data_IF_131629384906
#
_entry.id   IF_131629384906
#
_cell.length_a   1.000
_cell.length_b   1.000
_cell.length_c   1.000
_cell.angle_alpha   90.00
_cell.angle_beta   90.00
_cell.angle_gamma   90.00
#
_symmetry.space_group_name_H-M   'P 1'
#
loop_
_entity.id
_entity.type
_entity.pdbx_description
1 polymer ?
#
# COMPACT_ATOMS: atom_id res chain seq x y z
N UNK A 1 -1.56 -19.00 17.27
CA UNK A 1 -1.59 -17.45 16.84
C UNK A 1 -1.99 -17.36 15.64
N UNK A 2 -3.03 -16.04 15.63
CA UNK A 2 -3.61 -15.49 14.59
C UNK A 2 -2.86 -14.46 13.57
N UNK A 3 -2.72 -15.03 12.47
CA UNK A 3 -2.03 -14.30 11.89
C UNK A 3 -3.25 -13.23 10.63
N UNK A 4 -2.08 -12.09 10.35
CA UNK A 4 -3.03 -10.59 9.54
C UNK A 4 -1.84 -9.95 9.28
N UNK A 5 -2.23 -9.69 8.29
CA UNK A 5 -1.21 -7.99 7.32
C UNK A 5 -2.09 -7.08 8.06
N UNK A 6 -0.57 -6.19 7.86
CA UNK A 6 -1.00 -4.55 8.13
C UNK A 6 -2.13 -4.00 6.97
N UNK A 7 -2.37 -4.75 5.80
CA UNK A 7 -3.39 -4.13 5.14
C UNK A 7 -4.42 -4.45 5.84
N UNK A 8 -4.80 -5.55 6.45
CA UNK A 8 -5.97 -6.08 6.76
C UNK A 8 -6.33 -5.30 7.89
N UNK A 9 -5.66 -4.92 8.82
CA UNK A 9 -5.66 -4.23 10.05
C UNK A 9 -5.92 -2.63 9.44
N UNK A 10 -5.76 -2.45 8.50
CA UNK A 10 -5.83 -0.97 8.13
C UNK A 10 -7.20 -0.82 7.66
N UNK A 11 -7.68 -1.77 7.02
CA UNK A 11 -9.55 -2.37 7.19
C UNK A 11 -10.13 -2.03 7.91
N UNK A 12 -9.54 -3.17 9.06
CA UNK A 12 -10.52 -2.65 10.64
C UNK A 12 -10.38 -1.89 10.90
N UNK A 13 -9.20 -0.74 11.14
CA UNK A 13 -9.63 0.46 11.45
C UNK A 13 -9.89 1.40 10.58
N UNK A 14 -10.32 1.27 9.46
CA UNK A 14 -11.12 2.15 8.48
C UNK A 14 -12.72 1.97 9.00
N UNK A 15 -12.99 0.15 9.29
CA UNK A 15 -13.98 0.15 9.32
C UNK A 15 -15.11 0.80 10.83
N UNK A 16 -13.79 0.02 11.70
CA UNK A 16 -13.90 0.61 13.46
C UNK A 16 -14.36 2.06 13.29
N UNK A 17 -13.21 3.48 12.43
CA UNK A 17 -13.69 4.60 12.79
C UNK A 17 -14.29 5.44 11.59
N UNK A 18 -15.54 4.29 11.06
CA UNK A 18 -16.41 4.99 10.25
C UNK A 18 -15.79 5.48 9.11
N UNK A 19 -14.28 5.65 9.02
CA UNK A 19 -13.40 6.38 7.62
C UNK A 19 -14.27 7.09 6.59
N UNK A 20 -14.77 6.21 5.84
CA UNK A 20 -16.13 6.27 4.56
C UNK A 20 -17.21 5.56 4.91
N UNK A 21 -18.15 6.10 4.20
CA UNK A 21 -19.33 5.13 3.69
C UNK A 21 -19.11 3.76 3.30
N UNK A 22 -17.68 3.35 2.62
CA UNK A 22 -17.30 2.35 1.89
C UNK A 22 -16.40 1.34 2.60
N UNK A 23 -16.66 1.70 4.04
CA UNK A 23 -15.72 0.62 4.70
C UNK A 23 -16.82 -0.04 5.72
N UNK A 24 -17.60 -1.06 5.31
CA UNK A 24 -18.28 -1.47 5.57
C UNK A 24 -18.23 -3.07 6.39
N UNK A 25 -19.08 -3.39 6.74
CA UNK A 25 -18.59 -5.14 7.93
C UNK A 25 -18.50 -5.92 6.40
N UNK A 26 -19.05 -5.93 5.94
CA UNK A 26 -19.02 -6.73 4.68
C UNK A 26 -18.09 -6.74 4.09
N UNK A 27 -17.27 -5.66 3.33
CA UNK A 27 -16.17 -5.23 3.06
C UNK A 27 -14.60 -5.50 3.70
N UNK A 28 -14.66 -5.31 5.30
CA UNK A 28 -13.61 -5.73 6.07
C UNK A 28 -13.69 -7.43 6.22
N UNK A 29 -15.33 -8.38 6.07
CA UNK A 29 -15.04 -9.79 6.33
C UNK A 29 -14.64 -10.04 5.09
N UNK A 30 -14.71 -9.50 3.66
CA UNK A 30 -13.86 -9.66 2.47
C UNK A 30 -12.67 -10.04 2.51
N UNK A 31 -11.92 -8.51 2.81
CA UNK A 31 -10.65 -8.72 3.27
C UNK A 31 -10.09 -9.22 4.03
N UNK A 32 -10.25 -9.71 5.08
CA UNK A 32 -9.81 -11.14 6.08
C UNK A 32 -10.42 -12.05 5.80
N UNK A 33 -11.19 -12.50 4.68
CA UNK A 33 -11.49 -13.84 4.29
C UNK A 33 -10.40 -14.07 2.62
N UNK A 34 -9.45 -12.81 2.29
CA UNK A 34 -8.66 -12.83 1.19
C UNK A 34 -9.69 -12.89 -0.07
N UNK A 35 -10.96 -12.24 -0.20
CA UNK A 35 -11.05 -12.52 -1.18
C UNK A 35 -10.90 -10.95 -1.65
N UNK A 36 -10.06 -10.89 -2.76
CA UNK A 36 -9.96 -9.68 -3.77
C UNK A 36 -11.37 -9.95 -5.06
N UNK A 37 -11.57 -9.23 -5.07
CA UNK A 37 -12.33 -8.01 -5.86
C UNK A 37 -11.70 -8.06 -7.10
N UNK A 38 -12.21 -8.42 -8.66
CA UNK A 38 -11.09 -8.01 -9.61
C UNK A 38 -11.55 -6.26 -9.66
N UNK A 39 -10.49 -5.81 -9.87
CA UNK A 39 -10.20 -4.02 -9.71
C UNK A 39 -9.03 -3.40 -10.70
N UNK A 40 -9.36 -3.06 -11.45
CA UNK A 40 -8.39 -2.36 -12.95
C UNK A 40 -7.76 -1.22 -11.69
N UNK A 41 -7.82 -0.28 -10.51
CA UNK A 41 -7.30 -0.01 -9.83
C UNK A 41 -6.12 -0.33 -9.03
N UNK A 42 -6.43 -1.85 -8.89
CA UNK A 42 -5.52 -2.94 -7.94
C UNK A 42 -4.22 -2.87 -9.03
N UNK A 43 -4.66 -3.58 -10.17
CA UNK A 43 -4.04 -4.29 -10.81
C UNK A 43 -3.39 -2.89 -11.84
N UNK A 44 -3.69 -2.00 -12.10
CA UNK A 44 -2.70 -0.52 -12.43
C UNK A 44 -1.58 -0.28 -11.29
N UNK A 45 -2.17 -0.13 -9.67
CA UNK A 45 -0.68 0.13 -9.11
C UNK A 45 0.27 -1.16 -8.45
N UNK A 46 -0.61 -2.43 -8.67
CA UNK A 46 0.29 -3.65 -8.91
C UNK A 46 1.79 -3.77 -10.17
N UNK A 47 1.00 -3.47 -11.28
CA UNK A 47 2.19 -3.51 -12.14
C UNK A 47 2.73 -2.08 -12.16
N UNK A 48 2.32 -1.22 -11.66
CA UNK A 48 3.25 -0.53 -11.57
C UNK A 48 4.71 -0.24 -10.56
N UNK A 49 3.72 -0.94 -9.23
CA UNK A 49 5.08 -1.15 -7.94
C UNK A 49 5.72 -2.31 -8.82
N UNK A 50 5.47 -3.37 -9.77
CA UNK A 50 6.41 -4.60 -10.55
C UNK A 50 7.21 -3.78 -11.42
N UNK A 51 7.34 -2.76 -11.98
CA UNK A 51 7.99 -1.53 -12.76
C UNK A 51 8.66 -1.17 -11.74
N UNK A 52 8.69 -0.10 -10.97
CA UNK A 52 9.53 0.19 -9.81
C UNK A 52 10.48 -0.90 -9.21
N UNK A 53 9.62 -1.40 -9.01
CA UNK A 53 10.66 -3.57 -8.39
C UNK A 53 11.92 -3.66 -9.41
N UNK A 54 11.80 -4.03 -10.82
CA UNK A 54 12.24 -4.32 -11.41
C UNK A 54 13.08 -3.61 -12.00
N UNK A 55 12.79 -2.33 -12.62
CA UNK A 55 12.92 -1.24 -13.58
C UNK A 55 12.58 -1.85 -15.26
N UNK A 56 12.22 -2.83 -15.03
CA UNK A 56 11.40 -3.44 -16.59
C UNK A 56 10.15 -3.12 -16.61
N UNK A 57 9.24 -2.85 -17.87
CA UNK A 57 8.41 -3.30 -18.68
C UNK A 57 8.62 -3.53 -19.63
N UNK A 58 7.59 -4.06 -20.91
CA UNK A 58 7.63 -4.62 -21.93
C UNK A 58 7.39 -3.62 -22.94
N UNK A 59 8.45 -3.08 -23.88
CA UNK A 59 8.08 -1.74 -24.77
C UNK A 59 7.24 -2.66 -26.05
N UNK A 60 5.98 -2.20 -26.51
CA UNK A 60 4.87 -2.59 -27.27
C UNK A 60 4.86 -1.81 -28.77
N UNK A 61 5.73 -0.78 -28.59
CA UNK A 61 5.60 0.23 -29.77
C UNK A 61 4.42 1.58 -29.57
N UNK A 62 4.92 2.62 -30.21
CA UNK A 62 4.69 4.18 -30.01
C UNK A 62 4.25 4.11 -28.69
N UNK A 63 5.80 4.22 -28.01
CA UNK A 63 5.78 4.60 -26.49
C UNK A 63 4.61 4.06 -25.42
N UNK A 64 4.47 3.20 -26.10
CA UNK A 64 3.13 1.73 -25.02
C UNK A 64 4.21 1.08 -24.73
N UNK A 65 4.00 0.58 -23.51
CA UNK A 65 4.92 -0.67 -22.23
C UNK A 65 3.79 -1.36 -22.14
N UNK A 66 3.85 -2.41 -21.79
CA UNK A 66 2.86 -3.19 -21.15
C UNK A 66 3.72 -4.00 -20.07
N UNK A 67 2.66 -4.01 -18.86
CA UNK A 67 3.24 -4.66 -17.66
C UNK A 67 2.48 -5.60 -17.43
N UNK A 68 2.64 -7.14 -16.82
CA UNK A 68 1.37 -8.04 -16.71
C UNK A 68 1.64 -8.35 -15.16
N UNK A 69 0.95 -8.71 -14.35
CA UNK A 69 0.69 -9.16 -13.17
C UNK A 69 -0.63 -9.97 -12.81
N UNK A 70 -0.58 -11.24 -12.12
CA UNK A 70 -1.49 -12.74 -11.95
C UNK A 70 -2.39 -12.38 -12.87
N UNK A 71 -1.60 -12.42 -14.17
CA UNK A 71 -2.26 -12.43 -15.37
C UNK A 71 -3.14 -11.03 -16.06
N UNK A 72 -2.98 -9.86 -15.43
CA UNK A 72 -3.55 -8.87 -15.78
C UNK A 72 -2.49 -7.89 -16.41
N UNK A 73 -2.62 -7.97 -17.50
CA UNK A 73 -2.08 -6.92 -18.38
C UNK A 73 -2.76 -5.40 -18.46
N UNK A 74 -1.61 -4.45 -18.20
CA UNK A 74 -1.49 -2.80 -17.85
C UNK A 74 -0.55 -2.51 -19.05
N UNK A 75 -1.37 -1.47 -19.29
CA UNK A 75 -1.14 -0.60 -20.90
C UNK A 75 -0.68 0.43 -20.36
N UNK A 76 1.06 1.01 -19.75
CA UNK A 76 1.18 2.37 -19.44
C UNK A 76 2.27 2.98 -20.98
N UNK A 77 1.83 4.86 -20.57
CA UNK A 77 2.72 5.56 -21.53
C UNK A 77 4.25 5.22 -21.48
N UNK A 78 5.50 6.13 -21.87
CA UNK A 78 6.55 6.18 -22.00
C UNK A 78 6.72 7.14 -20.40
N UNK A 79 5.70 8.37 -20.34
CA UNK A 79 6.00 9.11 -18.88
C UNK A 79 5.86 8.01 -18.09
N UNK A 80 5.04 7.35 -17.66
CA UNK A 80 4.49 6.43 -16.47
C UNK A 80 5.78 5.56 -16.28
N UNK A 81 6.31 4.85 -17.06
CA UNK A 81 7.72 3.75 -16.83
C UNK A 81 8.70 4.46 -17.16
N UNK A 82 9.10 5.67 -17.54
CA UNK A 82 10.65 6.32 -17.20
C UNK A 82 10.56 7.29 -15.82
N UNK A 83 9.43 7.65 -15.05
CA UNK A 83 9.14 8.01 -14.00
C UNK A 83 9.44 6.61 -13.13
N UNK A 84 8.74 5.82 -13.09
CA UNK A 84 8.93 4.38 -12.16
C UNK A 84 10.49 4.03 -11.85
N UNK A 85 10.90 3.89 -13.44
CA UNK A 85 12.49 3.57 -13.27
C UNK A 85 13.26 4.63 -12.85
N UNK A 86 13.39 6.21 -12.95
CA UNK A 86 13.85 7.31 -12.08
C UNK A 86 13.70 6.98 -10.58
N UNK A 87 12.51 6.96 -10.33
CA UNK A 87 12.05 6.15 -9.10
C UNK A 87 13.10 5.40 -8.20
N UNK A 88 13.30 3.98 -8.89
CA UNK A 88 13.83 3.12 -8.42
C UNK A 88 15.46 3.60 -8.24
N UNK A 89 16.11 4.18 -10.03
CA UNK A 89 16.89 4.62 -9.44
C UNK A 89 17.65 5.80 -8.41
N UNK A 90 16.93 6.47 -7.97
CA UNK A 90 16.41 7.50 -6.76
C UNK A 90 17.75 6.71 -5.05
N UNK A 91 16.97 5.24 -5.54
CA UNK A 91 17.39 4.38 -3.96
C UNK A 91 18.11 3.20 -4.23
N UNK A 92 18.96 3.00 -5.07
CA UNK A 92 20.10 1.99 -5.19
C UNK A 92 20.36 0.91 -4.09
N UNK A 93 20.00 1.56 -3.30
CA UNK A 93 21.00 0.54 -2.11
C UNK A 93 19.50 -0.09 -1.41
N UNK A 94 17.80 0.70 -2.06
CA UNK A 94 17.01 -0.31 -1.23
C UNK A 94 16.86 -1.24 -1.31
N UNK A 95 16.53 -2.23 -0.74
CA UNK A 95 16.04 -3.43 -0.51
C UNK A 95 14.40 -3.15 -0.84
N UNK A 96 13.76 -4.38 -1.92
CA UNK A 96 12.54 -4.24 -2.83
C UNK A 96 11.49 -5.44 -2.15
N UNK A 97 10.17 -4.74 -1.85
CA UNK A 97 9.19 -5.95 -1.47
C UNK A 97 9.67 -6.83 -0.24
N UNK A 98 10.35 -6.19 1.06
CA UNK A 98 11.35 -6.61 2.36
C UNK A 98 9.88 -7.59 3.21
N UNK A 99 9.89 -8.96 3.37
CA UNK A 99 8.67 -9.36 4.08
C UNK A 99 9.03 -9.32 5.50
N UNK A 100 8.33 -9.18 6.81
CA UNK A 100 8.54 -8.62 8.01
C UNK A 100 7.19 -9.18 8.75
N UNK A 101 7.28 -9.19 10.31
CA UNK A 101 6.38 -9.04 10.65
C UNK A 101 6.84 -9.25 12.50
N UNK A 102 5.81 -8.97 13.25
CA UNK A 102 5.94 -8.97 14.58
C UNK A 102 4.82 -9.39 15.43
N UNK A 103 5.10 -10.40 16.42
CA UNK A 103 4.20 -10.56 17.35
C UNK A 103 3.58 -9.71 18.67
N UNK A 104 2.53 -9.34 18.30
CA UNK A 104 1.52 -8.76 19.70
C UNK A 104 0.48 -9.55 20.12
N UNK A 105 0.80 -9.23 21.40
CA UNK A 105 -0.23 -9.82 22.79
C UNK A 105 -1.51 -9.18 23.33
N UNK A 106 -2.97 -9.71 23.06
CA UNK A 106 -3.73 -9.06 23.65
C UNK A 106 -4.55 -9.65 25.12
N UNK A 107 -5.38 -9.12 25.56
CA UNK A 107 -6.26 -9.95 26.43
C UNK A 107 -6.91 -10.76 25.87
N UNK A 108 -7.26 -11.22 24.56
CA UNK A 108 -8.16 -11.90 24.41
C UNK A 108 -7.25 -13.19 23.46
N UNK A 109 -6.21 -13.20 22.87
CA UNK A 109 -5.49 -13.95 22.00
C UNK A 109 -4.30 -13.11 21.43
N UNK A 110 -2.98 -13.95 21.24
CA UNK A 110 -1.99 -13.48 20.60
C UNK A 110 -2.29 -13.44 19.17
N UNK A 111 -1.47 -12.04 18.50
CA UNK A 111 -1.58 -12.55 16.77
C UNK A 111 -0.37 -12.19 16.41
N UNK A 112 0.12 -12.46 14.98
CA UNK A 112 1.27 -12.13 14.42
C UNK A 112 1.02 -11.30 13.24
N UNK A 113 1.39 -10.22 13.04
CA UNK A 113 0.90 -9.01 12.78
C UNK A 113 2.15 -9.34 11.29
N UNK A 114 1.98 -9.05 9.82
CA UNK A 114 2.94 -9.12 8.76
C UNK A 114 2.56 -8.28 7.61
N UNK A 115 3.72 -7.55 6.81
CA UNK A 115 3.57 -7.24 5.65
C UNK A 115 4.74 -6.89 4.96
N UNK A 116 4.84 -6.44 3.50
CA UNK A 116 6.08 -6.07 2.68
C UNK A 116 6.12 -4.96 2.50
N UNK A 117 7.44 -4.26 3.07
CA UNK A 117 7.49 -3.10 2.54
C UNK A 117 7.84 -2.74 0.94
N UNK A 118 7.38 -1.88 0.27
CA UNK A 118 7.75 -1.57 -1.00
C UNK A 118 9.34 -1.52 -1.10
N UNK A 119 9.83 -0.38 -0.10
CA UNK A 119 11.17 -0.28 -0.19
C UNK A 119 11.64 0.09 1.26
N UNK A 120 13.03 -0.68 1.41
CA UNK A 120 13.37 -0.06 2.66
C UNK A 120 14.88 0.12 2.66
N UNK A 121 15.45 0.75 3.31
CA UNK A 121 16.70 1.52 3.54
C UNK A 121 17.54 1.85 5.05
N UNK A 122 18.37 1.76 5.40
CA UNK A 122 18.65 2.05 6.70
C UNK A 122 17.92 1.95 7.61
N UNK A 123 16.58 2.99 8.36
CA UNK A 123 15.55 3.46 9.40
C UNK A 123 15.02 3.76 8.72
N UNK A 124 14.29 3.74 7.37
CA UNK A 124 13.65 4.53 6.63
C UNK A 124 12.43 3.00 5.52
N UNK A 125 11.14 3.22 5.91
CA UNK A 125 10.41 2.87 5.00
C UNK A 125 9.62 4.00 4.06
N UNK A 126 9.53 2.95 2.78
CA UNK A 126 8.86 4.28 1.53
C UNK A 126 7.79 3.56 1.26
N UNK A 127 6.62 3.54 0.95
CA UNK A 127 5.35 2.92 0.23
C UNK A 127 4.98 3.31 -0.80
N UNK A 128 4.80 2.70 -2.08
CA UNK A 128 3.96 3.34 -3.39
C UNK A 128 2.97 3.55 -3.59
N UNK A 129 2.26 4.82 -3.50
CA UNK A 129 0.40 4.70 -3.82
C UNK A 129 0.21 4.88 -5.13
N UNK A 130 -0.70 4.36 -5.96
CA UNK A 130 -1.02 5.01 -7.35
C UNK A 130 -2.70 5.71 -7.10
N UNK A 131 -2.50 6.85 -7.20
CA UNK A 131 -3.99 7.46 -7.52
C UNK A 131 -4.68 7.67 -8.45
N UNK A 132 -5.84 8.02 -8.60
CA UNK A 132 -6.29 8.48 -9.93
C UNK A 132 -7.04 9.78 -9.40
N UNK A 133 -7.30 10.54 -8.32
CA UNK A 133 -7.87 11.47 -7.87
C UNK A 133 -6.15 12.35 -7.32
N UNK A 134 -6.75 13.78 -6.87
CA UNK A 134 -6.07 14.45 -5.81
C UNK A 134 -5.53 13.81 -4.51
N UNK A 135 -4.42 13.66 -3.80
CA UNK A 135 -4.48 12.63 -2.64
C UNK A 135 -5.00 13.93 -1.51
N UNK A 136 -5.31 13.31 -0.53
CA UNK A 136 -5.30 14.10 0.92
C UNK A 136 -4.51 13.80 2.02
N UNK A 137 -3.62 14.46 1.94
CA UNK A 137 -2.52 14.14 3.16
C UNK A 137 -3.07 12.93 4.84
N UNK A 138 -4.23 14.00 5.17
CA UNK A 138 -5.37 13.19 6.21
C UNK A 138 -5.34 12.02 5.90
N UNK A 139 -5.67 11.22 4.63
CA UNK A 139 -5.71 9.73 4.54
C UNK A 139 -4.53 9.03 4.91
N UNK A 140 -3.07 9.28 4.92
CA UNK A 140 -2.07 8.87 5.01
C UNK A 140 -1.94 9.02 6.40
N UNK A 141 -1.78 10.01 6.62
CA UNK A 141 -1.51 10.46 8.17
C UNK A 141 -1.93 9.51 9.35
N UNK A 142 -3.05 9.19 9.02
CA UNK A 142 -4.32 8.79 9.91
C UNK A 142 -4.03 7.38 9.33
N UNK A 143 -3.54 7.04 8.83
CA UNK A 143 -3.23 5.49 8.35
C UNK A 143 -2.69 4.46 9.59
N UNK A 144 -2.71 3.53 9.62
CA UNK A 144 -2.24 2.93 10.63
C UNK A 144 -0.84 1.75 10.03
N UNK A 145 -0.72 1.80 8.70
CA UNK A 145 -0.19 1.20 8.26
C UNK A 145 2.06 1.77 8.02
N UNK A 146 1.46 3.08 8.64
CA UNK A 146 3.06 3.68 8.72
C UNK A 146 3.46 2.92 10.03
N UNK A 147 2.39 3.34 10.77
CA UNK A 147 3.21 2.62 12.73
C UNK A 147 3.79 1.31 13.07
N UNK A 148 2.48 0.21 12.22
CA UNK A 148 2.58 -0.77 12.15
C UNK A 148 3.85 -1.35 11.53
N UNK A 149 4.45 -0.82 10.11
CA UNK A 149 5.87 -0.67 9.50
C UNK A 149 7.02 -0.69 9.93
N UNK A 150 6.75 0.58 10.68
CA UNK A 150 7.54 1.43 11.57
C UNK A 150 8.20 0.64 13.06
N UNK A 151 7.39 -0.06 12.93
CA UNK A 151 7.31 -1.00 14.46
C UNK A 151 7.82 -2.49 14.13
N UNK A 152 7.07 -3.35 13.42
CA UNK A 152 7.73 -4.44 12.47
C UNK A 152 9.27 -4.46 12.16
N UNK A 153 9.44 -3.34 11.30
CA UNK A 153 10.83 -3.03 10.46
C UNK A 153 12.12 -2.54 11.64
N UNK A 154 11.29 -1.79 12.81
CA UNK A 154 12.31 -1.11 13.79
C UNK A 154 12.82 0.17 13.12
N UNK A 155 12.33 1.04 11.99
CA UNK A 155 12.68 2.04 11.69
C UNK A 155 12.11 3.17 12.26
N UNK A 156 12.66 4.11 11.73
CA UNK A 156 12.52 5.64 12.28
C UNK A 156 11.11 6.48 11.36
N UNK A 157 11.02 6.16 10.27
CA UNK A 157 11.14 7.51 9.58
C UNK A 157 9.77 6.78 8.29
N UNK A 158 8.52 6.80 7.48
CA UNK A 158 7.85 6.12 6.74
C UNK A 158 7.51 7.42 6.20
N UNK A 159 7.68 6.50 4.76
CA UNK A 159 6.99 7.77 3.31
C UNK A 159 6.21 7.31 2.35
N UNK A 160 5.08 7.84 2.61
CA UNK A 160 4.00 7.58 1.40
C UNK A 160 4.29 8.69 -0.19
N UNK A 161 4.86 7.55 -0.83
CA UNK A 161 5.58 8.19 -2.16
C UNK A 161 3.92 7.98 -3.28
N UNK A 162 3.34 9.50 -3.93
CA UNK A 162 2.19 9.24 -4.26
C UNK A 162 2.37 9.60 -5.85
N UNK A 163 1.87 8.86 -6.76
CA UNK A 163 1.73 8.69 -8.51
C UNK A 163 0.39 8.72 -8.71
N UNK A 164 0.25 9.91 -9.13
CA UNK A 164 -1.34 9.87 -9.26
C UNK A 164 -1.25 9.70 -11.11
N UNK A 165 -2.18 8.78 -11.96
CA UNK A 165 -2.64 8.84 -12.93
C UNK A 165 -3.55 9.67 -13.58
N UNK A 166 -3.41 11.01 -13.33
CA UNK A 166 -4.28 11.90 -14.18
C UNK A 166 -4.91 11.74 -15.13
N UNK A 167 -6.42 12.52 -15.44
CA UNK A 167 -7.28 12.26 -15.83
C UNK A 167 -7.78 10.90 -16.25
N UNK A 168 -7.51 9.51 -15.41
CA UNK A 168 -8.03 8.19 -15.16
C UNK A 168 -9.49 8.38 -15.38
N UNK A 169 -10.16 7.55 -16.18
CA UNK A 169 -11.55 6.88 -15.87
C UNK A 169 -11.82 5.37 -15.84
N UNK A 170 -12.81 5.24 -15.40
CA UNK A 170 -13.04 3.78 -15.09
C UNK A 170 -13.53 3.12 -16.45
N UNK A 171 -13.64 3.69 -16.91
CA UNK A 171 -14.29 2.94 -18.66
C UNK A 171 -12.60 2.83 -19.53
N UNK A 172 -11.45 3.45 -19.08
CA UNK A 172 -9.93 2.96 -19.84
C UNK A 172 -9.87 1.72 -18.50
N UNK A 173 -10.50 1.06 -18.24
CA UNK A 173 -9.70 -0.46 -17.51
C UNK A 173 -8.24 -0.10 -16.96
N UNK A 174 -7.37 -1.55 -17.79
CA UNK A 174 -6.25 -1.84 -17.65
C UNK A 174 -5.42 -0.81 -18.59
N UNK A 175 -5.91 0.24 -19.24
CA UNK A 175 -5.13 1.47 -20.06
C UNK A 175 -5.31 2.53 -19.76
N UNK A 176 -3.56 2.76 -19.33
CA UNK A 176 -3.30 4.75 -18.55
C UNK A 176 -2.26 4.88 -19.54
N UNK A 177 -2.37 4.49 -21.17
CA UNK A 177 -1.41 5.31 -21.70
C UNK A 177 -1.93 6.38 -22.50
N UNK A 178 -2.89 6.89 -21.94
CA UNK A 178 -3.54 8.30 -22.39
C UNK A 178 -3.81 9.09 -21.25
N UNK A 179 -3.03 9.02 -20.23
CA UNK A 179 -2.85 9.71 -18.45
C UNK A 179 -2.16 10.74 -18.52
N UNK A 180 -2.14 11.91 -17.68
CA UNK A 180 -1.45 12.55 -17.44
C UNK A 180 -0.75 11.56 -16.30
N UNK A 181 0.38 12.00 -16.05
CA UNK A 181 1.35 11.57 -14.65
C UNK A 181 1.73 12.24 -13.73
N UNK A 182 1.55 12.36 -12.29
CA UNK A 182 2.65 13.27 -11.31
C UNK A 182 2.67 12.50 -9.95
N UNK A 183 3.96 13.31 -10.07
CA UNK A 183 4.72 12.48 -8.58
C UNK A 183 4.44 13.58 -7.76
N UNK A 184 3.84 13.35 -6.44
CA UNK A 184 3.72 14.56 -5.69
C UNK A 184 5.00 13.93 -4.75
N UNK A 185 5.01 15.50 -4.14
CA UNK A 185 6.51 15.22 -2.12
C UNK A 185 5.45 14.47 -2.07
N UNK A 186 6.86 13.57 -1.55
CA UNK A 186 6.21 12.59 -0.31
C UNK A 186 6.00 12.99 1.27
N UNK A 187 4.83 12.08 1.37
CA UNK A 187 4.36 12.25 2.69
C UNK A 187 5.23 11.69 3.82
N UNK A 188 5.87 12.70 4.45
CA UNK A 188 6.31 12.30 5.64
C UNK A 188 5.69 11.53 6.87
N UNK A 189 5.85 10.43 7.66
CA UNK A 189 5.31 9.98 9.00
C UNK A 189 6.57 9.81 9.62
N UNK A 190 6.59 9.96 11.03
CA UNK A 190 7.56 9.45 12.12
C UNK A 190 7.43 9.23 12.64
N UNK A 191 8.16 7.78 13.58
CA UNK A 191 8.04 7.01 14.74
C UNK A 191 7.92 7.88 16.04
N UNK A 192 7.52 8.04 16.35
CA UNK A 192 7.01 8.75 18.13
C UNK A 192 6.86 7.66 19.50
N UNK A 193 7.01 8.09 20.38
CA UNK A 193 6.79 7.11 21.66
C UNK A 193 4.90 6.35 21.68
N UNK A 194 4.20 7.23 20.95
CA UNK A 194 3.00 7.05 21.30
C UNK A 194 2.42 5.75 20.39
N UNK A 195 3.52 6.07 18.95
CA UNK A 195 3.25 4.76 17.96
C UNK A 195 2.96 3.42 18.22
N UNK A 196 3.90 2.90 19.10
CA UNK A 196 3.62 1.23 19.70
C UNK A 196 2.78 1.55 20.34
N UNK A 197 1.98 2.29 21.25
CA UNK A 197 0.68 2.18 21.80
C UNK A 197 -0.50 2.09 21.34
N UNK A 198 -0.55 2.92 20.04
CA UNK A 198 -1.91 3.31 19.24
C UNK A 198 -1.61 1.48 18.18
N UNK A 199 -0.67 1.44 18.05
CA UNK A 199 -0.56 0.12 17.21
C UNK A 199 -1.08 -1.60 18.41
N UNK A 200 -0.81 -1.48 19.58
CA UNK A 200 -1.48 -2.12 20.91
C UNK A 200 -2.67 -1.91 20.79
N UNK A 201 -3.59 -0.37 20.68
CA UNK A 201 -4.54 -0.39 21.05
C UNK A 201 -5.47 -0.50 19.64
N UNK A 202 -4.90 -0.97 18.16
CA UNK A 202 -5.80 -1.55 16.99
C UNK A 202 -5.44 -2.66 17.10
N UNK A 203 -4.73 -3.56 17.78
CA UNK A 203 -4.65 -5.34 18.03
C UNK A 203 -5.42 -5.40 18.58
N UNK A 204 -6.11 -4.73 19.94
CA UNK A 204 -6.81 -5.28 21.30
C UNK A 204 -8.18 -4.94 20.79
N UNK A 205 -8.67 -3.68 19.98
CA UNK A 205 -9.63 -3.69 19.58
C UNK A 205 -9.92 -4.71 18.26
N UNK A 206 -9.31 -5.12 17.38
CA UNK A 206 -9.01 -6.03 16.71
C UNK A 206 -9.13 -7.53 17.21
N UNK A 207 -8.85 -7.94 18.32
CA UNK A 207 -8.91 -9.25 19.14
C UNK A 207 -10.09 -9.06 19.42
N UNK A 208 -10.52 -8.17 20.45
CA UNK A 208 -11.84 -8.00 20.85
C UNK A 208 -13.02 -8.30 19.57
N UNK A 209 -13.19 -7.20 18.05
CA UNK A 209 -13.77 -7.75 17.49
C UNK A 209 -13.86 -9.35 16.78
N UNK A 210 -12.85 -9.81 16.44
CA UNK A 210 -12.73 -11.40 16.35
C UNK A 210 -13.62 -12.25 17.35
N UNK A 211 -12.72 -12.11 18.49
CA UNK A 211 -13.52 -12.73 19.72
C UNK A 211 -14.97 -12.41 20.03
N UNK A 212 -15.66 -11.45 19.17
CA UNK A 212 -17.35 -11.57 19.83
C UNK A 212 -18.11 -11.75 17.86
N UNK A 213 -17.36 -12.11 17.41
CA UNK A 213 -17.67 -12.88 15.82
C UNK A 213 -18.42 -14.34 16.07
#
# INVERSE_FOLDING_TARGET
MYRISVTSLEAFRRFRDKHSIWDTEERLLNVLAGIKEPNAYAAIGSCFHKIVETGKATYVGRGIFEQEQEGVIVRFNSKAVENAIFYRNKFPDAQHEVHGGKDYHSSHFDIHVHGYADLKYAKVIRDIKTKYSTPHTEDYTKSCQWTFYLDIFDCSIFYFDLFQFEGYKRNMLTDVTSTGFILYEPIECIRTDLSEKYNQGIVEDFCKYIHTQ
#
